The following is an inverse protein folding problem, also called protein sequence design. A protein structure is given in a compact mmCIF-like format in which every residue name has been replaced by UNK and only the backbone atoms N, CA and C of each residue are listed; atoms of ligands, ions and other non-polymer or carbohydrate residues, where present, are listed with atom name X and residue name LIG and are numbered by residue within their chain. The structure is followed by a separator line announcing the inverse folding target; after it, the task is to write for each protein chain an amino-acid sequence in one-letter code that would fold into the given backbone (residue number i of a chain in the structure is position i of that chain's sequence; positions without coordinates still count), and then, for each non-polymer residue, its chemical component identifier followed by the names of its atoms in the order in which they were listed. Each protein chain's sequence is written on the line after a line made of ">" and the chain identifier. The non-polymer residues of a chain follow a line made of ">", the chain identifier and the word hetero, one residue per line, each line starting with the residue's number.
data_IF_285450761185
#
_entry.id   IF_285450761185
#
_cell.length_a   1.000
_cell.length_b   1.000
_cell.length_c   1.000
_cell.angle_alpha   90.00
_cell.angle_beta   90.00
_cell.angle_gamma   90.00
#
_symmetry.space_group_name_H-M   'P 1'
#
loop_
_entity.id
_entity.type
_entity.pdbx_description
1 polymer ?
#
# COMPACT_ATOMS: atom_id res chain seq x y z
N UNK A 1 11.68 -3.40 -4.96
CA UNK A 1 11.27 -1.91 -5.07
C UNK A 1 10.55 -2.09 -6.48
N UNK A 2 9.46 -1.18 -6.57
CA UNK A 2 8.36 -1.76 -7.70
C UNK A 2 8.20 -0.41 -8.25
N UNK A 3 8.06 -0.65 -9.70
CA UNK A 3 8.09 0.68 -10.70
C UNK A 3 6.94 1.16 -10.14
N UNK A 4 6.85 2.56 -10.35
CA UNK A 4 5.84 3.30 -9.78
C UNK A 4 4.14 3.38 -10.36
N UNK A 5 4.33 2.53 -11.69
CA UNK A 5 2.94 2.13 -12.30
C UNK A 5 2.46 1.44 -11.96
N UNK A 6 3.24 0.00 -11.29
CA UNK A 6 2.56 -1.13 -10.29
C UNK A 6 1.76 -0.20 -9.35
N UNK A 7 2.34 0.20 -8.50
CA UNK A 7 1.88 0.75 -7.18
C UNK A 7 0.43 1.70 -7.28
N UNK A 8 0.37 2.67 -8.67
CA UNK A 8 -0.39 2.89 -8.75
C UNK A 8 -1.78 1.67 -9.12
N UNK A 9 -1.36 0.66 -10.02
CA UNK A 9 -2.17 -0.38 -10.76
C UNK A 9 -2.73 -0.98 -9.08
N UNK A 10 -2.15 -1.41 -8.17
CA UNK A 10 -2.28 -1.53 -6.98
C UNK A 10 -3.28 -0.79 -6.00
N UNK A 11 -3.14 0.63 -6.11
CA UNK A 11 -4.21 1.63 -5.54
C UNK A 11 -5.60 1.40 -6.07
N UNK A 12 -5.60 1.70 -7.74
CA UNK A 12 -6.78 1.40 -8.09
C UNK A 12 -7.31 0.01 -8.38
N UNK A 13 -6.60 -1.17 -7.75
CA UNK A 13 -7.58 -2.34 -7.52
C UNK A 13 -7.77 -2.75 -6.20
N UNK A 14 -7.03 -1.86 -5.09
CA UNK A 14 -7.52 -1.87 -3.76
C UNK A 14 -8.98 -0.96 -3.91
N UNK A 15 -9.07 0.18 -4.11
CA UNK A 15 -10.36 0.90 -4.40
C UNK A 15 -11.21 0.29 -5.49
N UNK A 16 -10.75 -0.41 -6.39
CA UNK A 16 -12.00 -1.01 -7.14
C UNK A 16 -12.81 -2.35 -6.32
N UNK A 17 -11.63 -2.80 -5.69
CA UNK A 17 -12.55 -4.31 -4.32
C UNK A 17 -13.31 -3.28 -3.53
N UNK A 18 -12.84 -2.59 -2.70
CA UNK A 18 -13.74 -1.87 -1.62
C UNK A 18 -15.11 -0.59 -2.61
N UNK A 19 -14.96 -0.48 -3.88
CA UNK A 19 -16.03 -0.10 -4.31
C UNK A 19 -17.41 -1.03 -4.74
N UNK A 20 -16.42 -2.50 -4.56
CA UNK A 20 -17.21 -3.62 -5.57
C UNK A 20 -17.33 -3.15 -7.47
N UNK A 21 -15.96 -2.50 -7.72
CA UNK A 21 -16.62 -2.58 -9.13
C UNK A 21 -15.59 -3.76 -9.98
N UNK A 22 -16.22 -4.32 -10.29
CA UNK A 22 -15.60 -5.02 -11.52
C UNK A 22 -14.25 -4.55 -12.67
N UNK A 23 -13.22 -5.13 -12.59
CA UNK A 23 -12.03 -4.42 -13.30
C UNK A 23 -11.23 -5.09 -13.49
N UNK A 24 -11.61 -6.68 -13.78
CA UNK A 24 -10.62 -7.73 -14.27
C UNK A 24 -10.67 -7.62 -15.60
N UNK A 25 -11.37 -7.06 -16.60
CA UNK A 25 -11.61 -7.19 -18.00
C UNK A 25 -10.63 -5.87 -18.44
N UNK A 26 -10.29 -4.50 -17.36
CA UNK A 26 -9.72 -3.77 -17.64
C UNK A 26 -7.88 -3.88 -17.22
N UNK A 27 -7.82 -4.75 -16.27
CA UNK A 27 -6.38 -5.44 -15.65
C UNK A 27 -5.89 -6.12 -16.77
N UNK A 28 -6.67 -7.20 -17.73
CA UNK A 28 -6.40 -8.02 -18.60
C UNK A 28 -6.00 -7.26 -19.64
N UNK A 29 -6.92 -6.26 -20.00
CA UNK A 29 -6.25 -5.30 -21.56
C UNK A 29 -5.07 -5.11 -21.43
N UNK A 30 -4.20 -4.79 -19.96
CA UNK A 30 -3.30 -3.93 -19.54
C UNK A 30 -2.02 -4.77 -19.48
N UNK A 31 -2.54 -6.32 -19.69
CA UNK A 31 -1.12 -6.87 -20.11
C UNK A 31 -0.36 -7.11 -18.70
N UNK A 32 -0.66 -7.07 -17.53
CA UNK A 32 -0.05 -6.56 -16.35
C UNK A 32 -0.35 -7.65 -15.29
N UNK A 33 0.91 -8.07 -14.82
CA UNK A 33 0.63 -9.62 -14.08
C UNK A 33 -0.28 -9.35 -12.47
N UNK A 34 -1.36 -9.91 -12.34
CA UNK A 34 -2.41 -9.62 -11.37
C UNK A 34 -1.49 -10.24 -10.04
N UNK A 35 -0.69 -11.34 -10.10
CA UNK A 35 0.05 -11.54 -9.00
C UNK A 35 0.78 -11.01 -8.36
N UNK A 36 1.21 -9.93 -9.14
CA UNK A 36 2.51 -8.59 -8.65
C UNK A 36 1.43 -7.68 -8.35
N UNK A 37 0.74 -6.93 -8.79
CA UNK A 37 -0.28 -6.40 -8.17
C UNK A 37 -1.11 -7.10 -6.87
N UNK A 38 -1.23 -8.14 -6.83
CA UNK A 38 -1.90 -8.47 -5.51
C UNK A 38 -0.97 -8.43 -4.63
N UNK A 39 0.11 -8.85 -4.76
CA UNK A 39 1.29 -8.31 -3.57
C UNK A 39 1.64 -7.49 -2.87
N UNK A 40 1.89 -6.23 -4.03
CA UNK A 40 1.51 -5.04 -3.74
C UNK A 40 0.55 -4.80 -2.75
N UNK A 41 -0.78 -4.91 -3.17
CA UNK A 41 -1.94 -4.54 -2.79
C UNK A 41 -1.98 -5.27 -1.41
N UNK A 42 -1.37 -6.05 -0.80
CA UNK A 42 -1.32 -6.85 0.34
C UNK A 42 -0.34 -5.89 1.30
N UNK A 43 0.99 -5.66 0.49
CA UNK A 43 2.32 -4.86 1.33
C UNK A 43 1.42 -3.74 1.61
N UNK A 44 0.81 -3.22 1.03
CA UNK A 44 -0.05 -1.56 1.26
C UNK A 44 -1.12 -1.85 2.42
N UNK A 45 -2.08 -2.85 2.41
CA UNK A 45 -3.00 -3.14 3.27
C UNK A 45 -2.16 -3.46 4.69
N UNK A 46 -1.08 -4.50 4.86
CA UNK A 46 -0.65 -5.10 5.71
C UNK A 46 0.51 -3.58 6.11
N UNK A 47 0.46 -2.26 5.54
CA UNK A 47 0.99 -1.62 6.41
C UNK A 47 0.23 -0.30 7.15
N UNK A 48 -1.34 -0.80 6.42
CA UNK A 48 -2.09 0.14 7.23
C UNK A 48 -2.82 -0.60 8.72
N UNK A 49 -2.55 -1.77 8.59
CA UNK A 49 -3.43 -2.66 9.46
C UNK A 49 -2.19 -2.86 10.78
N UNK A 50 -0.77 -2.85 10.06
CA UNK A 50 0.29 -2.58 11.38
C UNK A 50 0.77 -1.10 11.59
N UNK A 51 0.59 -0.21 11.25
CA UNK A 51 0.12 1.40 11.54
C UNK A 51 -0.60 1.53 12.56
N UNK A 52 -1.73 1.17 12.36
CA UNK A 52 -2.74 1.19 13.15
C UNK A 52 -2.75 0.59 14.59
N UNK A 53 -0.94 -0.07 14.48
CA UNK A 53 -0.78 -0.59 16.07
C UNK A 53 -0.05 0.13 16.53
N UNK A 54 0.96 1.21 16.20
CA UNK A 54 1.52 2.16 16.65
C UNK A 54 1.46 3.45 17.52
N UNK A 55 1.44 3.03 18.53
CA UNK A 55 0.93 4.23 19.24
C UNK A 55 1.69 5.69 19.25
N UNK A 56 1.01 6.33 18.41
CA UNK A 56 1.14 7.67 18.62
C UNK A 56 2.46 8.12 18.77
N UNK A 57 2.65 7.96 20.93
CA UNK A 57 3.08 8.68 21.63
C UNK A 57 4.80 7.89 21.52
N UNK A 58 4.58 6.50 20.56
CA UNK A 58 5.90 6.22 20.66
C UNK A 58 6.66 6.63 19.28
N UNK A 59 6.28 7.05 18.12
CA UNK A 59 6.45 7.60 17.19
C UNK A 59 7.02 9.11 17.41
N UNK A 60 6.14 9.81 18.11
CA UNK A 60 6.45 10.85 18.83
C UNK A 60 7.98 11.06 19.68
N UNK A 61 8.10 9.91 20.82
CA UNK A 61 9.26 9.62 21.24
C UNK A 61 10.65 8.99 20.47
N UNK A 62 10.09 8.88 19.34
CA UNK A 62 11.86 8.34 18.30
C UNK A 62 11.94 9.58 17.74
N UNK A 63 10.78 10.07 17.47
CA UNK A 63 11.42 11.37 16.45
C UNK A 63 12.27 12.31 17.65
N UNK A 64 11.68 12.96 18.43
CA UNK A 64 12.60 13.37 19.76
C UNK A 64 14.02 12.88 19.96
N UNK A 65 14.00 11.77 20.54
CA UNK A 65 15.20 11.35 20.38
C UNK A 65 16.42 11.19 19.35
N UNK A 66 15.84 11.77 18.02
CA UNK A 66 16.50 11.57 16.98
C UNK A 66 16.93 13.12 16.79
N UNK A 67 16.29 14.12 17.07
CA UNK A 67 16.32 15.42 17.27
C UNK A 67 17.07 15.87 18.22
N UNK A 68 17.79 15.26 19.33
CA UNK A 68 18.45 15.11 20.35
C UNK A 68 19.65 14.93 19.74
N UNK A 69 20.13 14.32 19.02
CA UNK A 69 21.09 13.56 18.59
C UNK A 69 21.91 13.70 17.16
N UNK A 70 20.97 15.05 16.84
CA UNK A 70 21.11 16.02 15.60
C UNK A 70 22.04 17.28 16.32
#
# INVERSE_FOLDING_TARGET
>A
MYPPFMIALACIYIASVLKEKDTKAWFEELRVDMNVIKNIAMEILDFYDNYRQIPEERIATAVSKLLTRM
#
